data_IF_417560397342
#
_entry.id   IF_417560397342
#
_cell.length_a   1.000
_cell.length_b   1.000
_cell.length_c   1.000
_cell.angle_alpha   90.00
_cell.angle_beta   90.00
_cell.angle_gamma   90.00
#
_symmetry.space_group_name_H-M   'P 1'
#
loop_
_entity.id
_entity.type
_entity.pdbx_description
1 polymer ?
#
# COMPACT_ATOMS: atom_id res chain seq x y z
N UNK A 1 4.02 0.01 8.29
CA UNK A 1 2.80 0.86 8.57
C UNK A 1 1.99 -0.09 9.30
N UNK A 2 2.08 -1.66 9.19
CA UNK A 2 1.65 -2.95 10.35
C UNK A 2 1.85 -2.81 11.73
N UNK A 3 3.24 -2.33 11.79
CA UNK A 3 3.63 -2.39 13.25
C UNK A 3 3.27 -1.46 13.66
N UNK A 4 2.85 -0.49 13.45
CA UNK A 4 2.80 1.60 13.67
C UNK A 4 1.08 1.16 13.91
N UNK A 5 -0.09 0.76 12.85
CA UNK A 5 -0.78 0.38 13.16
C UNK A 5 -1.64 -0.38 14.92
N UNK A 6 -1.03 -1.61 14.71
CA UNK A 6 -1.36 -2.39 15.54
C UNK A 6 -0.51 -1.46 17.16
N UNK A 7 0.24 -1.17 17.11
CA UNK A 7 0.69 -0.36 18.71
C UNK A 7 -0.52 0.91 18.93
N UNK A 8 -1.12 1.61 17.83
CA UNK A 8 -2.28 2.45 17.92
C UNK A 8 -3.79 1.69 18.08
N UNK A 9 -3.58 0.52 17.86
CA UNK A 9 -4.84 -0.06 18.40
C UNK A 9 -5.93 -0.34 17.17
N UNK A 10 -5.82 0.17 15.88
CA UNK A 10 -6.03 0.45 14.39
C UNK A 10 -6.28 -1.04 13.84
N UNK A 11 -7.79 -1.42 13.54
CA UNK A 11 -8.02 -2.28 12.36
C UNK A 11 -8.10 -2.32 11.33
N UNK A 12 -6.71 -2.46 10.28
CA UNK A 12 -7.01 -2.20 9.17
C UNK A 12 -5.39 -3.31 8.74
N UNK A 13 -6.04 -3.82 7.63
CA UNK A 13 -5.27 -4.55 6.86
C UNK A 13 -4.06 -4.23 5.86
N UNK A 14 -2.61 -4.55 6.08
CA UNK A 14 -1.56 -3.68 5.25
C UNK A 14 -0.97 -4.96 4.55
N UNK A 15 -0.40 -4.80 3.36
CA UNK A 15 -0.07 -5.41 2.45
C UNK A 15 0.90 -4.69 1.38
N UNK A 16 2.12 -5.33 1.00
CA UNK A 16 2.89 -4.35 -0.21
C UNK A 16 2.76 -5.17 -1.63
N UNK A 17 3.33 -4.74 -2.67
CA UNK A 17 3.84 -5.59 -3.34
C UNK A 17 4.69 -4.47 -4.56
N UNK A 18 5.33 -5.17 -5.53
CA UNK A 18 6.15 -4.07 -6.88
C UNK A 18 4.77 -4.00 -7.68
N UNK A 19 5.56 -3.10 -8.48
CA UNK A 19 5.16 -2.62 -9.69
C UNK A 19 5.53 -3.31 -10.91
N UNK A 20 6.80 -4.37 -10.57
CA UNK A 20 7.56 -5.41 -11.86
C UNK A 20 7.63 -6.78 -10.68
N UNK A 21 8.06 -7.63 -11.29
CA UNK A 21 8.16 -9.48 -11.21
C UNK A 21 9.57 -9.31 -11.01
N UNK A 22 10.34 -8.36 -10.80
CA UNK A 22 11.69 -8.48 -10.64
C UNK A 22 12.36 -9.82 -9.54
N UNK A 23 11.33 -9.61 -8.49
CA UNK A 23 11.64 -10.03 -7.11
C UNK A 23 10.80 -11.37 -6.58
N UNK A 24 9.82 -11.47 -7.73
CA UNK A 24 8.21 -12.56 -7.23
C UNK A 24 9.23 -13.71 -6.44
N UNK A 25 8.56 -14.10 -5.17
CA UNK A 25 8.89 -14.80 -4.47
C UNK A 25 10.16 -15.29 -3.65
N UNK A 26 10.83 -13.86 -3.95
CA UNK A 26 12.04 -13.85 -3.20
C UNK A 26 11.63 -13.22 -1.53
N UNK A 27 12.13 -13.55 -0.43
CA UNK A 27 12.18 -12.75 0.88
C UNK A 27 12.49 -11.91 0.48
N UNK A 28 12.19 -10.73 1.85
CA UNK A 28 12.76 -9.37 1.84
C UNK A 28 14.35 -8.96 1.81
N UNK A 29 14.62 -8.35 1.56
CA UNK A 29 16.02 -8.10 1.37
C UNK A 29 16.36 -7.99 2.60
N UNK A 30 17.82 -8.59 3.35
CA UNK A 30 18.06 -8.86 4.51
C UNK A 30 17.98 -6.91 5.16
N UNK A 31 18.93 -6.63 4.38
CA UNK A 31 18.82 -5.11 5.44
C UNK A 31 17.63 -4.68 6.17
N UNK A 32 16.28 -5.29 5.73
CA UNK A 32 15.17 -4.54 6.33
C UNK A 32 14.83 -5.51 7.69
N UNK A 33 15.72 -5.02 8.58
CA UNK A 33 15.85 -5.81 9.78
C UNK A 33 15.36 -5.35 11.05
N UNK A 34 14.77 -4.57 11.48
CA UNK A 34 14.12 -3.90 11.87
C UNK A 34 12.82 -4.06 12.72
N UNK A 35 12.13 -4.53 12.07
CA UNK A 35 11.05 -5.13 11.93
C UNK A 35 10.48 -6.30 11.12
N UNK A 36 10.07 -7.40 12.04
CA UNK A 36 9.84 -8.91 11.22
C UNK A 36 9.27 -8.86 9.92
N UNK A 37 9.31 -8.85 8.90
CA UNK A 37 7.99 -8.95 7.52
C UNK A 37 8.22 -10.41 7.27
N UNK A 38 6.89 -11.14 7.38
CA UNK A 38 6.82 -12.02 7.36
C UNK A 38 5.50 -12.51 5.89
N UNK A 39 6.45 -11.65 4.93
CA UNK A 39 5.77 -11.77 3.59
C UNK A 39 6.95 -12.24 2.99
N UNK A 40 6.34 -12.38 1.19
CA UNK A 40 7.09 -13.11 -0.16
C UNK A 40 7.02 -11.82 -0.75
N UNK A 41 7.72 -11.22 -1.64
CA UNK A 41 7.96 -10.12 -2.64
C UNK A 41 6.83 -11.07 -3.63
N UNK A 42 5.78 -10.17 -4.28
CA UNK A 42 5.20 -9.84 -5.22
C UNK A 42 4.74 -9.14 -6.17
N UNK A 43 3.77 -9.14 -7.26
CA UNK A 43 3.49 -7.88 -8.32
C UNK A 43 2.27 -7.92 -7.58
N UNK A 44 1.49 -6.42 -8.04
CA UNK A 44 0.56 -5.84 -8.50
C UNK A 44 -0.27 -6.53 -9.59
N UNK A 45 -1.41 -6.86 -8.49
CA UNK A 45 -2.59 -7.70 -9.39
C UNK A 45 -3.81 -6.71 -10.00
N UNK A 46 -3.71 -6.49 -10.65
CA UNK A 46 -4.82 -5.57 -11.54
C UNK A 46 -6.15 -5.93 -11.33
N UNK A 47 -6.76 -6.64 -11.30
CA UNK A 47 -7.97 -7.38 -10.69
C UNK A 47 -8.20 -7.73 -9.35
N UNK A 48 -6.94 -7.97 -8.80
CA UNK A 48 -7.40 -8.37 -7.26
C UNK A 48 -6.77 -7.04 -6.51
N UNK A 49 -5.69 -6.40 -6.42
CA UNK A 49 -5.32 -5.60 -5.60
C UNK A 49 -6.05 -4.13 -5.86
N UNK A 50 -6.08 -3.53 -6.95
CA UNK A 50 -7.18 -2.55 -7.57
C UNK A 50 -8.48 -2.68 -6.91
N UNK A 51 -8.82 -3.84 -6.98
CA UNK A 51 -10.25 -3.66 -6.72
C UNK A 51 -10.40 -4.30 -4.94
N UNK A 52 -9.63 -4.57 -4.39
CA UNK A 52 -9.38 -4.98 -3.00
C UNK A 52 -9.27 -4.35 -1.83
N UNK A 53 -8.60 -2.93 -2.14
CA UNK A 53 -7.78 -2.31 -1.56
C UNK A 53 -8.12 -1.19 -1.30
N UNK A 54 -8.57 -0.12 -0.63
CA UNK A 54 -9.40 0.91 -0.03
C UNK A 54 -8.24 1.97 -0.18
N UNK A 55 -7.00 2.06 -0.69
CA UNK A 55 -5.54 3.05 -0.30
C UNK A 55 -4.66 1.84 -1.02
N UNK A 56 -4.00 2.84 -2.05
CA UNK A 56 -2.81 2.52 -2.74
C UNK A 56 -1.46 3.12 -2.86
N UNK A 57 -0.55 3.28 -2.18
CA UNK A 57 0.38 3.57 -1.82
C UNK A 57 1.78 3.65 -2.86
N UNK A 58 1.90 4.58 -3.81
CA UNK A 58 3.03 4.32 -4.55
C UNK A 58 4.43 5.37 -4.03
N UNK A 59 5.63 4.31 -3.86
CA UNK A 59 6.31 4.57 -3.37
C UNK A 59 7.42 5.91 -3.77
N UNK A 60 7.04 6.08 -5.50
CA UNK A 60 7.33 6.75 -6.14
C UNK A 60 6.41 7.14 -7.37
N UNK A 61 7.03 8.54 -8.47
CA UNK A 61 6.15 8.87 -9.74
C UNK A 61 5.95 7.99 -10.44
N UNK A 62 7.12 6.50 -10.85
CA UNK A 62 6.66 5.77 -11.51
C UNK A 62 5.77 4.88 -11.43
N UNK A 63 5.95 4.22 -9.83
CA UNK A 63 4.92 3.01 -9.34
C UNK A 63 3.50 3.74 -9.85
N UNK A 64 3.33 5.05 -9.38
CA UNK A 64 2.07 5.87 -9.26
C UNK A 64 1.97 5.71 -11.18
N UNK A 65 2.99 6.18 -11.89
CA UNK A 65 2.25 5.97 -13.33
C UNK A 65 1.72 4.88 -13.93
N UNK A 66 2.44 3.78 -13.24
CA UNK A 66 2.00 2.14 -13.76
C UNK A 66 1.35 2.23 -13.39
N UNK A 67 0.61 2.35 -11.63
CA UNK A 67 -1.11 1.92 -10.83
C UNK A 67 -1.70 2.71 -11.84
N UNK A 68 -1.88 3.63 -11.98
CA UNK A 68 -2.81 4.60 -12.52
C UNK A 68 -3.15 3.91 -14.01
N UNK A 69 -1.77 3.45 -14.66
CA UNK A 69 -2.19 2.57 -16.09
C UNK A 69 -2.89 1.03 -15.82
N UNK A 70 -2.37 0.67 -14.86
CA UNK A 70 -2.99 -0.38 -14.46
C UNK A 70 -4.36 -0.85 -14.32
N UNK A 71 -4.53 0.70 -13.94
CA UNK A 71 -6.27 0.74 -12.99
C UNK A 71 -7.59 0.16 -13.83
N UNK A 72 -8.22 -0.96 -13.84
CA UNK A 72 -9.34 -1.04 -14.85
C UNK A 72 -10.32 0.36 -14.53
N UNK A 73 -11.43 0.81 -15.65
CA UNK A 73 -12.09 1.62 -15.43
C UNK A 73 -13.04 1.86 -14.31
N UNK A 74 -13.05 0.72 -13.53
CA UNK A 74 -14.11 0.70 -12.55
C UNK A 74 -13.57 0.03 -11.62
N UNK A 75 -12.20 0.75 -11.47
CA UNK A 75 -11.72 0.42 -10.59
C UNK A 75 -12.17 1.04 -8.73
N UNK A 76 -12.32 -0.08 -7.66
CA UNK A 76 -12.53 0.46 -6.71
C UNK A 76 -11.56 1.39 -5.89
N UNK A 77 -10.46 1.32 -5.96
CA UNK A 77 -9.06 1.66 -5.44
C UNK A 77 -9.75 3.41 -6.17
N UNK A 78 -10.46 4.29 -5.09
CA UNK A 78 -10.47 5.47 -5.26
C UNK A 78 -9.28 6.02 -5.10
N UNK A 79 -8.13 5.74 -4.68
CA UNK A 79 -7.52 5.98 -3.63
C UNK A 79 -5.94 5.61 -4.00
N UNK A 80 -5.08 5.94 -4.76
CA UNK A 80 -3.84 5.93 -5.61
C UNK A 80 -2.83 6.99 -5.59
N UNK A 81 -2.06 7.04 -4.37
CA UNK A 81 -1.10 7.98 -3.91
C UNK A 81 0.34 7.99 -3.67
N UNK A 82 1.12 9.13 -3.84
CA UNK A 82 2.79 8.73 -3.55
C UNK A 82 2.77 8.56 -1.85
N UNK A 83 3.76 7.60 -1.57
CA UNK A 83 3.96 7.78 -0.46
C UNK A 83 4.67 9.14 0.66
N UNK A 84 3.76 9.78 1.40
CA UNK A 84 4.38 10.69 1.98
C UNK A 84 4.38 12.25 0.86
N UNK A 85 3.61 12.21 0.03
CA UNK A 85 2.81 13.57 -0.89
C UNK A 85 2.38 14.55 -0.36
N UNK A 86 2.48 14.61 0.62
CA UNK A 86 1.37 15.61 1.35
C UNK A 86 2.43 16.52 1.76
N UNK A 87 2.47 17.73 1.33
CA UNK A 87 2.57 19.33 2.44
C UNK A 87 1.06 19.15 3.40
N UNK A 88 1.84 19.03 4.54
CA UNK A 88 0.75 19.93 6.07
C UNK A 88 -0.85 20.36 5.49
N UNK A 89 -1.43 18.95 5.24
CA UNK A 89 -3.20 19.26 4.87
C UNK A 89 -3.76 18.05 4.89
N UNK A 90 -3.81 17.33 6.36
CA UNK A 90 -4.64 16.52 6.49
C UNK A 90 -4.29 15.11 6.03
N UNK A 91 -3.52 14.83 5.60
CA UNK A 91 -3.88 13.32 4.96
C UNK A 91 -2.96 11.95 5.84
N UNK A 92 -2.18 12.39 7.09
CA UNK A 92 -1.76 12.02 8.01
C UNK A 92 -3.11 11.98 9.13
N UNK A 93 -3.57 13.09 9.03
CA UNK A 93 -5.15 13.44 9.49
C UNK A 93 -5.99 12.48 9.31
N UNK A 94 -6.19 12.41 7.93
CA UNK A 94 -7.57 11.62 7.05
C UNK A 94 -7.02 10.57 6.70
N UNK A 95 -6.22 9.92 6.45
CA UNK A 95 -5.75 8.77 6.88
C UNK A 95 -5.92 7.79 7.88
N UNK A 96 -5.57 8.22 9.09
CA UNK A 96 -5.86 8.00 10.54
C UNK A 96 -7.25 8.08 10.85
N UNK A 97 -7.36 9.47 10.85
CA UNK A 97 -8.90 9.49 10.78
C UNK A 97 -9.95 8.71 10.23
N UNK A 98 -9.56 8.08 8.42
CA UNK A 98 -10.49 7.02 8.13
C UNK A 98 -10.60 5.84 8.08
N UNK A 99 -8.99 5.60 8.04
CA UNK A 99 -8.45 4.14 8.78
C UNK A 99 -9.32 3.74 10.32
N UNK A 100 -9.57 4.36 10.88
CA UNK A 100 -10.24 3.52 12.77
C UNK A 100 -12.01 3.10 11.66
N UNK A 101 -12.37 2.96 10.83
CA UNK A 101 -13.31 2.29 10.03
C UNK A 101 -12.83 1.31 8.99
N UNK A 102 -12.22 0.08 9.30
CA UNK A 102 -11.97 -1.35 9.10
C UNK A 102 -11.78 -1.00 7.36
N UNK A 103 -10.31 -0.51 7.16
CA UNK A 103 -9.93 0.15 6.02
C UNK A 103 -8.69 -1.25 5.64
N UNK A 104 -7.94 -1.13 4.46
CA UNK A 104 -7.27 -1.65 3.71
C UNK A 104 -6.34 -1.19 2.77
N UNK A 105 -4.64 -1.65 3.02
CA UNK A 105 -3.94 -0.49 2.29
C UNK A 105 -2.72 -1.44 1.53
N UNK A 106 -2.22 -1.09 0.25
CA UNK A 106 -1.40 -1.72 -0.52
C UNK A 106 -0.08 -0.64 -0.60
#
# INVERSE_FOLDING_TARGET
MAHEAKKEGLDIYVYSAGTANYHEGEDPDERSHDIPIDHLARTVLCEGDLTTFDYILASDIQNLGTLQRMAPGDSTATNIFILGSHEESGFENAFFRSALQRRSVL
#
